data_IF_316057147205
#
_entry.id   IF_316057147205
#
_cell.length_a   1.000
_cell.length_b   1.000
_cell.length_c   1.000
_cell.angle_alpha   90.00
_cell.angle_beta   90.00
_cell.angle_gamma   90.00
#
_symmetry.space_group_name_H-M   'P 1'
#
loop_
_entity.id
_entity.type
_entity.pdbx_description
1 polymer ?
#
# COMPACT_ATOMS: atom_id res chain seq x y z
N UNK A 1 -8.46 16.84 -3.13
CA UNK A 1 -7.86 16.09 -2.49
C UNK A 1 -6.93 15.31 -2.80
N UNK A 2 -7.27 14.78 -4.06
CA UNK A 2 -6.28 13.79 -4.66
C UNK A 2 -4.48 13.86 -5.34
N UNK A 3 -4.35 15.40 -5.50
CA UNK A 3 -3.67 16.15 -5.80
C UNK A 3 -2.01 15.69 -5.28
N UNK A 4 -1.77 15.24 -3.80
CA UNK A 4 -0.64 14.96 -3.26
C UNK A 4 -0.41 13.62 -3.02
N UNK A 5 0.69 13.13 -3.89
CA UNK A 5 1.22 11.84 -4.32
C UNK A 5 0.17 11.00 -4.38
N UNK A 6 -1.05 10.77 -5.01
CA UNK A 6 -2.55 9.87 -5.21
C UNK A 6 -2.10 9.41 -6.90
N UNK A 7 -1.12 9.24 -7.82
CA UNK A 7 -1.44 9.45 -9.25
C UNK A 7 -2.10 8.17 -9.81
N UNK A 8 -2.25 7.39 -8.80
CA UNK A 8 -3.54 6.15 -9.29
C UNK A 8 -4.92 6.67 -8.89
N UNK A 9 -5.76 6.30 -9.73
CA UNK A 9 -7.22 7.02 -9.37
C UNK A 9 -8.03 5.70 -9.11
N UNK A 10 -7.58 6.01 -7.50
CA UNK A 10 -8.41 4.60 -6.28
C UNK A 10 -9.85 5.35 -5.39
N UNK A 11 -9.39 6.91 -5.52
CA UNK A 11 -10.30 7.27 -4.39
C UNK A 11 -11.88 7.41 -5.17
N UNK A 12 -11.83 7.69 -6.48
CA UNK A 12 -13.48 7.65 -7.07
C UNK A 12 -14.19 6.20 -7.16
N UNK A 13 -13.16 5.19 -7.60
CA UNK A 13 -13.35 4.09 -8.20
C UNK A 13 -14.19 3.53 -6.57
N UNK A 14 -13.47 3.67 -5.62
CA UNK A 14 -14.00 3.34 -4.30
C UNK A 14 -15.30 3.79 -3.94
N UNK A 15 -15.37 5.17 -3.85
CA UNK A 15 -16.42 6.09 -3.63
C UNK A 15 -17.69 6.26 -4.53
N UNK A 16 -17.25 5.53 -6.03
CA UNK A 16 -18.53 5.73 -6.88
C UNK A 16 -18.85 4.43 -7.31
N UNK A 17 -17.82 4.24 -8.03
CA UNK A 17 -17.76 2.96 -9.39
C UNK A 17 -17.96 1.48 -8.22
N UNK A 18 -17.44 1.38 -7.03
CA UNK A 18 -17.65 0.00 -6.22
C UNK A 18 -18.06 0.61 -4.65
N UNK A 19 -19.26 1.56 -5.16
CA UNK A 19 -19.78 1.54 -4.12
C UNK A 19 -21.46 1.03 -3.59
N UNK A 20 -21.81 -0.04 -4.84
CA UNK A 20 -22.74 -1.17 -4.61
C UNK A 20 -21.92 -2.09 -4.22
N UNK A 21 -20.46 -2.48 -3.63
CA UNK A 21 -20.14 -3.34 -3.40
C UNK A 21 -19.63 -3.59 -1.70
N UNK A 22 -20.16 -4.63 -1.06
CA UNK A 22 -18.84 -4.78 0.69
C UNK A 22 -17.67 -5.16 0.18
N UNK A 23 -16.36 -3.86 0.39
CA UNK A 23 -15.27 -4.14 0.32
C UNK A 23 -14.64 -5.27 1.84
N UNK A 24 -13.85 -5.97 1.34
CA UNK A 24 -13.90 -6.28 2.74
C UNK A 24 -12.34 -6.60 3.28
N UNK A 25 -11.31 -6.08 1.92
CA UNK A 25 -10.10 -6.21 1.93
C UNK A 25 -9.34 -5.01 0.92
N UNK A 26 -8.58 -4.33 1.32
CA UNK A 26 -7.69 -3.44 0.57
C UNK A 26 -6.24 -3.91 0.51
N UNK A 27 -5.36 -4.27 -0.18
CA UNK A 27 -3.83 -4.26 -0.15
C UNK A 27 -3.06 -3.53 -1.45
N UNK A 28 -2.00 -2.85 -0.52
CA UNK A 28 -1.51 -2.05 -1.73
C UNK A 28 0.32 -1.85 -1.42
N UNK A 29 0.79 -1.74 -2.62
CA UNK A 29 2.02 -1.02 -2.46
C UNK A 29 1.98 0.41 -3.26
N UNK A 30 1.82 1.12 -1.90
CA UNK A 30 1.53 2.89 -1.98
C UNK A 30 2.82 3.50 -2.28
N UNK A 31 4.23 3.36 -1.92
CA UNK A 31 5.13 4.22 -2.20
C UNK A 31 6.47 3.22 -3.23
N UNK A 32 6.34 3.88 -3.89
CA UNK A 32 7.13 3.43 -5.11
C UNK A 32 8.66 3.83 -4.54
N UNK A 33 9.06 3.97 -3.86
CA UNK A 33 10.52 4.34 -3.37
C UNK A 33 10.80 3.05 -2.58
N UNK A 34 9.54 2.62 -1.87
CA UNK A 34 10.04 1.47 -1.18
C UNK A 34 10.08 0.34 -2.32
N UNK A 35 9.21 0.29 -2.78
CA UNK A 35 8.65 -1.13 -4.19
C UNK A 35 10.10 -0.81 -4.85
N UNK A 36 10.67 -0.06 -5.53
CA UNK A 36 12.00 0.41 -6.30
C UNK A 36 13.08 0.00 -5.14
N UNK A 37 13.39 0.11 -4.30
CA UNK A 37 14.05 -0.75 -3.37
C UNK A 37 14.33 -2.15 -3.10
N UNK A 38 13.12 -2.41 -3.06
CA UNK A 38 12.57 -4.21 -2.90
C UNK A 38 13.07 -4.63 -4.26
N UNK A 39 12.45 -4.20 -5.00
CA UNK A 39 12.61 -4.89 -6.65
C UNK A 39 14.01 -5.42 -7.07
N UNK A 40 15.22 -3.75 -6.59
CA UNK A 40 16.03 -3.87 -7.22
C UNK A 40 17.28 -4.77 -6.07
N UNK A 41 16.97 -5.51 -4.63
CA UNK A 41 17.13 -6.48 -3.97
C UNK A 41 17.15 -7.48 -4.46
N UNK A 42 15.23 -7.71 -4.97
CA UNK A 42 15.30 -8.69 -5.18
C UNK A 42 15.58 -9.68 -6.98
N UNK A 43 15.86 -8.57 -7.71
CA UNK A 43 16.71 -8.74 -9.30
C UNK A 43 18.10 -8.59 -9.45
N UNK A 44 18.49 -7.80 -8.81
CA UNK A 44 20.03 -7.67 -8.54
C UNK A 44 21.07 -8.01 -7.61
N UNK A 45 20.11 -8.87 -6.53
CA UNK A 45 21.41 -8.75 -5.63
C UNK A 45 21.38 -8.10 -4.71
N UNK A 46 20.95 -7.22 -4.34
CA UNK A 46 21.79 -5.65 -3.82
C UNK A 46 21.51 -5.86 -2.59
N UNK A 47 22.30 -5.22 -1.73
CA UNK A 47 22.00 -4.82 -0.36
C UNK A 47 20.95 -3.74 -0.01
N UNK A 48 20.33 -3.25 1.34
CA UNK A 48 19.54 -2.55 1.07
C UNK A 48 19.92 -1.19 1.00
N UNK A 49 21.05 -0.37 1.51
CA UNK A 49 22.11 0.34 1.52
C UNK A 49 22.49 0.83 -0.01
N UNK A 50 22.83 -0.54 -0.84
CA UNK A 50 23.50 -0.03 -2.48
C UNK A 50 22.31 0.33 -2.86
N UNK A 51 20.76 -0.39 -2.33
CA UNK A 51 19.36 -0.10 -3.31
C UNK A 51 18.90 1.23 -3.09
N UNK A 52 19.51 1.68 -1.68
CA UNK A 52 18.89 3.00 -1.00
C UNK A 52 19.54 3.86 -1.68
N UNK A 53 20.59 3.96 -2.17
CA UNK A 53 21.90 4.91 -2.62
C UNK A 53 21.26 5.06 -4.27
N UNK A 54 21.19 4.03 -4.86
CA UNK A 54 20.78 4.30 -6.01
C UNK A 54 19.22 4.58 -6.17
N UNK A 55 17.90 4.04 -5.22
CA UNK A 55 17.17 5.16 -5.45
C UNK A 55 17.07 7.01 -5.50
N UNK A 56 18.57 7.07 -4.52
CA UNK A 56 18.50 7.87 -3.90
C UNK A 56 18.98 8.91 -5.17
N UNK A 57 20.09 8.41 -5.77
CA UNK A 57 21.11 8.92 -7.29
C UNK A 57 20.01 8.75 -8.65
N UNK A 58 18.71 8.45 -8.74
CA UNK A 58 17.70 8.36 -9.51
C UNK A 58 16.62 8.95 -8.98
N UNK A 59 16.60 9.77 -8.19
CA UNK A 59 15.42 10.92 -7.58
C UNK A 59 14.43 10.16 -6.93
N UNK A 60 14.21 8.89 -6.18
CA UNK A 60 12.97 8.44 -6.18
C UNK A 60 12.91 8.51 -4.48
N UNK A 61 14.56 8.09 -4.41
CA UNK A 61 14.42 8.83 -2.09
C UNK A 61 14.87 10.30 -2.24
N UNK A 62 14.20 11.05 -1.52
CA UNK A 62 15.06 12.04 -0.83
C UNK A 62 15.67 12.05 0.24
N UNK A 63 16.76 13.46 0.29
CA UNK A 63 18.03 13.23 1.27
C UNK A 63 17.55 12.53 2.59
N UNK A 64 16.33 13.05 3.04
CA UNK A 64 15.84 11.67 4.40
C UNK A 64 14.74 10.65 3.65
N UNK A 65 15.15 9.36 3.85
CA UNK A 65 13.89 8.86 2.92
C UNK A 65 12.81 8.22 4.32
N UNK A 66 13.26 8.67 5.06
CA UNK A 66 12.87 7.87 6.55
C UNK A 66 10.77 7.78 6.28
N UNK A 67 10.03 8.82 5.90
CA UNK A 67 8.89 8.74 5.93
C UNK A 67 8.41 7.43 4.95
N UNK A 68 9.23 7.30 3.57
CA UNK A 68 9.39 6.00 3.24
C UNK A 68 9.40 5.12 3.33
N UNK A 69 11.06 4.55 4.14
CA UNK A 69 11.42 3.65 4.53
C UNK A 69 10.79 2.61 5.50
N UNK A 70 10.55 3.65 6.53
CA UNK A 70 9.55 3.31 8.00
C UNK A 70 8.18 3.03 7.40
N UNK A 71 7.70 3.35 6.13
CA UNK A 71 5.89 2.85 6.09
C UNK A 71 5.22 3.72 6.28
N UNK A 72 5.73 5.26 7.10
CA UNK A 72 4.91 6.30 7.31
C UNK A 72 4.20 6.84 6.26
N UNK A 73 4.51 7.01 4.92
CA UNK A 73 3.87 7.76 4.22
C UNK A 73 2.87 6.74 3.35
N UNK A 74 3.00 5.45 3.34
CA UNK A 74 1.94 4.23 3.42
C UNK A 74 0.80 3.82 4.22
N UNK A 75 1.55 4.10 5.35
CA UNK A 75 0.09 3.77 6.77
C UNK A 75 -0.68 5.20 6.72
N UNK A 76 -0.37 6.52 6.06
CA UNK A 76 -1.33 7.67 5.71
C UNK A 76 -2.31 7.63 4.76
N UNK A 77 -1.21 6.63 3.81
CA UNK A 77 -2.50 6.68 2.43
C UNK A 77 -3.96 5.07 2.66
N UNK A 78 -3.07 4.32 3.45
CA UNK A 78 -3.98 3.12 3.72
C UNK A 78 -5.02 3.47 4.51
N UNK A 79 -4.37 4.41 5.89
CA UNK A 79 -5.79 5.02 6.36
C UNK A 79 -6.59 5.30 5.51
N UNK A 80 -6.58 6.52 4.73
CA UNK A 80 -7.31 6.96 4.01
C UNK A 80 -8.50 6.01 3.20
N UNK A 81 -7.66 4.95 2.47
CA UNK A 81 -8.59 4.15 1.38
C UNK A 81 -9.48 3.08 2.70
N UNK A 82 -8.78 2.88 3.50
CA UNK A 82 -9.59 1.92 4.80
C UNK A 82 -11.04 2.96 4.95
N UNK A 83 -10.59 4.12 5.44
CA UNK A 83 -11.68 5.08 5.72
C UNK A 83 -12.72 5.21 5.07
N UNK A 84 -12.24 5.11 3.40
CA UNK A 84 -13.40 5.55 2.29
C UNK A 84 -13.89 3.77 1.91
N UNK A 85 -12.99 2.67 2.25
CA UNK A 85 -14.03 1.37 1.89
C UNK A 85 -15.08 1.46 2.98
N UNK A 86 -14.14 1.43 4.23
CA UNK A 86 -15.03 1.02 5.39
C UNK A 86 -16.28 2.14 6.05
N UNK A 87 -16.03 2.99 5.38
CA UNK A 87 -17.21 4.00 5.76
C UNK A 87 -17.04 4.26 7.03
N UNK A 88 -15.94 4.27 7.66
CA UNK A 88 -15.28 4.75 9.32
C UNK A 88 -14.15 5.15 9.41
N UNK A 89 -14.68 5.76 10.65
CA UNK A 89 -12.67 6.99 9.80
C UNK A 89 -11.95 6.09 10.90
N UNK A 90 -10.89 6.47 9.91
CA UNK A 90 -9.55 5.51 10.60
C UNK A 90 -8.42 6.69 10.24
N UNK A 91 -7.00 6.69 11.04
CA UNK A 91 -6.43 7.44 11.28
C UNK A 91 -4.62 7.12 11.25
N UNK A 92 -3.88 7.96 10.97
CA UNK A 92 -2.25 7.45 10.75
C UNK A 92 -2.20 6.78 11.86
N UNK A 93 -2.59 7.36 13.51
CA UNK A 93 -2.56 6.99 14.61
C UNK A 93 -2.94 5.24 14.95
N UNK A 94 -4.18 4.65 14.00
CA UNK A 94 -4.58 3.77 14.64
C UNK A 94 -3.72 2.44 13.18
N UNK A 95 -2.95 3.08 12.73
CA UNK A 95 -2.21 2.51 11.52
C UNK A 95 -1.01 1.17 12.36
N UNK A 96 -1.07 0.37 12.52
CA UNK A 96 0.28 -0.16 12.87
C UNK A 96 1.81 -0.19 11.59
N UNK A 97 2.48 0.29 11.82
CA UNK A 97 3.99 0.53 10.76
C UNK A 97 4.93 -0.01 11.07
N UNK A 98 5.54 -0.91 9.98
CA UNK A 98 6.73 -1.49 9.88
C UNK A 98 7.67 -1.43 8.80
N UNK A 99 9.07 -1.02 8.79
CA UNK A 99 9.19 -0.28 7.56
C UNK A 99 10.39 -1.70 7.14
N UNK A 100 11.02 -1.05 5.90
CA UNK A 100 11.50 -2.14 5.26
C UNK A 100 13.55 -2.22 5.57
N UNK A 101 13.50 -1.32 6.19
CA UNK A 101 15.09 -1.21 6.92
C UNK A 101 15.77 -2.28 7.53
N UNK A 102 14.99 -3.64 7.47
CA UNK A 102 15.32 -4.26 8.17
C UNK A 102 15.61 -5.28 7.76
N UNK A 103 14.95 -5.30 6.40
CA UNK A 103 15.13 -6.51 5.25
C UNK A 103 16.75 -7.11 4.88
N UNK A 104 17.25 -7.99 4.88
CA UNK A 104 18.00 -8.41 4.17
C UNK A 104 18.31 -9.06 2.61
N UNK A 105 19.52 -8.83 2.25
CA UNK A 105 19.27 -9.51 1.47
C UNK A 105 19.47 -11.34 1.23
N UNK A 106 19.43 -11.74 2.22
CA UNK A 106 19.16 -13.35 2.73
C UNK A 106 17.12 -13.42 2.97
N UNK A 107 17.19 -12.65 3.36
CA UNK A 107 15.76 -12.53 3.27
C UNK A 107 15.03 -12.96 1.94
N UNK A 108 15.16 -11.53 1.30
CA UNK A 108 14.87 -11.52 -0.21
C UNK A 108 15.26 -13.19 -0.63
N UNK A 109 16.39 -13.80 -0.96
CA UNK A 109 17.18 -14.92 -1.10
C UNK A 109 16.14 -16.15 -0.37
N UNK A 110 15.77 -16.15 0.88
CA UNK A 110 14.70 -17.44 1.26
C UNK A 110 13.59 -17.34 0.49
N UNK A 111 12.88 -16.07 0.52
CA UNK A 111 11.61 -15.71 0.04
C UNK A 111 11.31 -15.90 -1.00
N UNK A 112 12.52 -16.35 -2.01
CA UNK A 112 12.58 -16.61 -3.21
C UNK A 112 12.58 -18.12 -3.71
N UNK A 113 13.60 -18.65 -2.83
CA UNK A 113 13.45 -19.94 -2.65
C UNK A 113 12.12 -20.52 -1.82
N UNK A 114 11.22 -20.01 -1.60
CA UNK A 114 10.12 -20.72 -0.89
C UNK A 114 8.83 -20.09 -2.29
N UNK A 115 9.32 -19.49 -3.08
CA UNK A 115 8.07 -18.98 -4.13
C UNK A 115 7.36 -17.81 -3.65
N UNK A 116 8.33 -16.80 -2.86
CA UNK A 116 7.39 -15.53 -2.56
C UNK A 116 8.11 -14.60 -2.91
N UNK A 117 7.70 -13.36 -2.78
CA UNK A 117 8.67 -12.36 -2.94
C UNK A 117 8.05 -11.18 -2.02
N UNK A 118 9.08 -10.35 -1.01
CA UNK A 118 8.64 -9.49 -0.25
C UNK A 118 8.19 -7.97 -0.82
N UNK A 119 7.08 -7.82 -0.36
CA UNK A 119 6.59 -5.97 -0.67
C UNK A 119 6.46 -5.45 0.53
N UNK A 120 6.34 -3.96 0.65
CA UNK A 120 5.78 -3.50 1.64
C UNK A 120 4.34 -3.01 0.92
N UNK A 121 3.48 -3.82 1.75
CA UNK A 121 1.85 -3.46 1.51
C UNK A 121 1.05 -2.76 2.80
N UNK A 122 0.59 -1.87 2.52
CA UNK A 122 -0.19 -1.22 3.22
C UNK A 122 -1.54 -2.49 3.06
N UNK A 123 -2.42 -2.48 4.73
CA UNK A 123 -3.15 -3.57 3.96
C UNK A 123 -4.50 -3.04 5.33
N UNK A 124 -5.53 -3.19 4.55
CA UNK A 124 -6.89 -2.81 5.71
C UNK A 124 -7.80 -4.23 5.07
N UNK A 125 -8.28 -4.71 6.39
CA UNK A 125 -9.01 -5.37 6.30
C UNK A 125 -10.53 -5.17 7.58
N UNK A 126 -11.72 -5.71 6.72
CA UNK A 126 -13.09 -5.25 7.48
C UNK A 126 -13.33 -6.71 8.20
N UNK A 127 -13.46 -6.98 9.26
CA UNK A 127 -13.78 -8.17 9.72
C UNK A 127 -14.98 -8.06 10.70
N UNK A 128 -15.62 -9.25 11.29
CA UNK A 128 -16.77 -9.25 12.00
C UNK A 128 -16.60 -8.28 13.45
N UNK A 129 -15.07 -8.11 14.09
CA UNK A 129 -14.64 -7.57 15.29
C UNK A 129 -14.34 -6.70 14.90
N UNK A 130 -14.03 -5.73 13.95
CA UNK A 130 -13.79 -4.68 13.41
C UNK A 130 -12.73 -4.46 12.29
N UNK A 131 -12.08 -3.36 12.26
CA UNK A 131 -11.02 -2.63 10.88
C UNK A 131 -10.00 -3.30 11.47
N UNK A 132 -8.85 -4.01 10.51
CA UNK A 132 -7.27 -4.20 10.92
C UNK A 132 -6.82 -3.52 9.89
N UNK A 133 -6.02 -2.28 9.84
CA UNK A 133 -5.03 -1.63 8.95
C UNK A 133 -3.40 -1.80 9.92
N UNK A 134 -2.71 -1.75 8.30
CA UNK A 134 -1.10 -2.29 8.73
C UNK A 134 -0.51 -2.06 8.00
N UNK A 135 0.91 -1.33 7.83
CA UNK A 135 1.84 -1.20 6.92
C UNK A 135 2.94 -2.30 7.20
N UNK A 136 3.56 -3.49 6.55
CA UNK A 136 4.87 -3.87 6.75
C UNK A 136 5.03 -4.88 5.84
N UNK A 137 6.36 -5.26 5.92
CA UNK A 137 7.23 -6.24 4.52
C UNK A 137 5.79 -7.40 4.65
N UNK A 138 5.91 -7.71 3.29
CA UNK A 138 4.90 -9.09 3.42
C UNK A 138 5.56 -9.65 2.56
N UNK A 139 5.31 -11.30 2.78
CA UNK A 139 5.93 -11.95 1.81
C UNK A 139 4.55 -12.51 0.72
N UNK A 140 4.63 -12.33 -0.15
CA UNK A 140 2.85 -12.94 -1.16
C UNK A 140 3.81 -13.80 -2.23
N UNK A 141 3.09 -14.65 -2.71
CA UNK A 141 3.14 -15.72 -3.61
C UNK A 141 3.58 -14.97 -4.67
N UNK A 142 4.74 -15.92 -5.75
CA UNK A 142 5.12 -15.11 -6.68
C UNK A 142 4.22 -15.15 -7.75
N UNK A 143 2.54 -15.89 -7.84
CA UNK A 143 1.68 -15.50 -8.77
C UNK A 143 0.68 -15.01 -8.11
N UNK A 144 0.84 -14.52 -7.14
CA UNK A 144 -0.10 -13.04 -6.98
C UNK A 144 -0.40 -11.76 -8.04
N UNK A 145 -0.95 -11.08 -8.14
CA UNK A 145 -0.58 -9.68 -8.82
C UNK A 145 -0.08 -9.02 -8.43
N UNK A 146 -0.26 -8.50 -6.92
CA UNK A 146 1.00 -7.94 -6.95
C UNK A 146 2.21 -8.57 -7.17
N UNK A 147 2.57 -9.55 -6.55
CA UNK A 147 3.88 -9.61 -6.74
C UNK A 147 4.79 -8.97 -8.35
N UNK A 148 4.04 -9.25 -9.40
CA UNK A 148 4.78 -8.56 -10.52
C UNK A 148 4.99 -7.30 -10.56
N UNK A 149 4.43 -6.29 -9.58
CA UNK A 149 4.66 -5.04 -9.59
C UNK A 149 5.59 -4.46 -9.30
N UNK A 150 6.79 -4.18 -10.05
CA UNK A 150 7.99 -3.67 -9.72
C UNK A 150 8.79 -2.14 -9.97
N UNK A 151 10.17 -1.93 -9.90
CA UNK A 151 10.33 -0.81 -9.71
C UNK A 151 9.48 0.05 -8.74
N UNK A 152 8.96 1.49 -9.66
CA UNK A 152 8.63 2.99 -8.99
C UNK A 152 7.14 2.84 -9.09
N UNK A 153 6.60 1.87 -9.55
CA UNK A 153 5.06 1.54 -9.44
C UNK A 153 4.55 0.89 -8.43
N UNK A 154 2.72 1.51 -8.34
CA UNK A 154 2.35 1.53 -7.59
C UNK A 154 1.30 0.49 -7.79
N UNK A 155 0.73 0.43 -7.25
CA UNK A 155 -0.67 -1.03 -7.06
C UNK A 155 -1.78 -1.08 -5.77
N UNK A 156 -2.91 -0.76 -6.20
CA UNK A 156 -3.98 -1.36 -5.14
C UNK A 156 -4.43 -2.16 -5.58
N UNK A 157 -5.05 -3.23 -4.89
CA UNK A 157 -5.71 -4.80 -5.26
C UNK A 157 -7.01 -4.23 -3.92
N UNK A 158 -7.92 -4.58 -4.34
CA UNK A 158 -9.35 -3.82 -3.70
C UNK A 158 -10.15 -5.44 -4.16
N UNK A 159 -10.80 -6.47 -2.79
CA UNK A 159 -11.29 -7.43 -2.64
C UNK A 159 -12.76 -7.09 -2.24
N UNK A 160 -14.06 -7.02 -3.15
CA UNK A 160 -15.60 -7.06 -1.99
C UNK A 160 -16.30 -8.46 -2.93
N UNK A 161 -17.34 -8.29 -1.90
CA UNK A 161 -18.09 -9.74 -1.95
C UNK A 161 -18.69 -10.19 -3.42
N UNK A 162 -19.15 -9.32 -3.71
CA UNK A 162 -19.97 -8.85 -5.24
C UNK A 162 -18.59 -9.20 -6.67
N UNK A 163 -17.50 -8.07 -6.54
CA UNK A 163 -17.27 -8.00 -7.79
C UNK A 163 -15.61 -8.97 -6.96
N UNK A 164 -15.37 -9.50 -6.47
CA UNK A 164 -14.25 -10.46 -6.04
C UNK A 164 -13.60 -9.33 -6.33
N UNK A 165 -11.75 -9.54 -7.37
CA UNK A 165 -11.11 -9.11 -7.18
C UNK A 165 -11.02 -7.94 -8.06
N UNK A 166 -10.41 -6.65 -7.62
CA UNK A 166 -9.69 -5.25 -8.50
C UNK A 166 -8.67 -4.78 -8.66
N UNK A 167 -8.05 -4.23 -9.31
CA UNK A 167 -6.24 -3.88 -9.13
C UNK A 167 -6.46 -2.62 -10.01
N UNK A 168 -5.56 -1.79 -9.37
CA UNK A 168 -5.94 0.24 -10.01
C UNK A 168 -4.00 -0.03 -10.34
N UNK A 169 -3.28 -0.18 -11.21
CA UNK A 169 -1.97 0.04 -11.04
C UNK A 169 -1.18 1.01 -12.06
N UNK A 170 -0.28 1.83 -11.51
CA UNK A 170 0.39 2.76 -12.67
C UNK A 170 1.24 3.51 -12.23
N UNK A 171 1.76 4.45 -11.93
CA UNK A 171 3.18 5.62 -11.46
C UNK A 171 2.56 5.78 -10.55
N UNK A 172 3.18 5.60 -9.05
CA UNK A 172 3.07 6.77 -7.99
C UNK A 172 3.22 8.29 -7.92
N UNK A 173 4.05 8.30 -8.20
CA UNK A 173 4.57 9.51 -8.73
C UNK A 173 5.48 10.04 -10.13
N UNK A 174 5.89 11.73 -10.02
CA UNK A 174 6.23 12.01 -11.71
C UNK A 174 5.41 13.31 -11.67
N UNK A 175 6.04 13.80 -12.95
CA UNK A 175 5.47 15.68 -13.11
C UNK A 175 4.33 14.91 -14.07
N UNK A 176 4.45 14.38 -14.53
CA UNK A 176 3.32 13.70 -15.87
C UNK A 176 1.81 13.42 -15.19
N UNK A 177 2.02 12.40 -14.59
CA UNK A 177 1.16 11.54 -13.90
C UNK A 177 0.30 12.36 -12.70
N UNK A 178 1.26 13.31 -12.08
CA UNK A 178 0.24 14.41 -11.24
C UNK A 178 -0.05 15.22 -11.88
N UNK A 179 0.39 16.08 -13.23
CA UNK A 179 -0.15 16.80 -13.76
C UNK A 179 -1.12 15.99 -14.25
N UNK A 180 -1.33 14.89 -14.91
CA UNK A 180 -3.00 14.41 -15.35
C UNK A 180 -3.87 13.95 -14.18
N UNK A 181 -3.50 13.68 -12.84
CA UNK A 181 -4.64 13.55 -11.94
C UNK A 181 -5.20 15.31 -11.19
N UNK A 182 -4.00 16.05 -11.08
CA UNK A 182 -4.68 17.73 -11.39
C UNK A 182 -5.84 18.22 -12.47
N UNK A 183 -5.58 17.51 -13.63
CA UNK A 183 -6.31 18.01 -14.87
C UNK A 183 -7.69 17.13 -14.48
N UNK A 184 -7.26 15.95 -14.60
CA UNK A 184 -8.68 15.17 -14.24
C UNK A 184 -9.84 15.62 -13.23
N UNK A 185 -9.06 16.65 -12.11
CA UNK A 185 -9.90 16.81 -10.67
C UNK A 185 -10.60 18.03 -11.44
N UNK A 186 -9.93 19.23 -12.46
CA UNK A 186 -10.05 20.22 -12.49
C UNK A 186 -11.64 20.27 -13.81
N UNK A 187 -11.41 18.86 -14.59
CA UNK A 187 -12.48 18.54 -15.33
C UNK A 187 -13.81 18.31 -14.87
N UNK A 188 -13.54 17.69 -13.50
CA UNK A 188 -14.60 16.91 -12.56
C UNK A 188 -15.19 18.53 -11.84
N UNK A 189 -14.53 18.59 -11.55
CA UNK A 189 -15.17 20.42 -10.69
C UNK A 189 -15.65 21.02 -11.79
N UNK A 190 -15.31 21.32 -13.20
CA UNK A 190 -15.76 22.19 -13.72
C UNK A 190 -17.18 21.19 -14.83
N UNK A 191 -17.35 20.30 -14.62
CA UNK A 191 -18.94 19.30 -14.91
C UNK A 191 -19.96 19.54 -13.93
N UNK A 192 -19.34 19.31 -12.37
CA UNK A 192 -20.25 19.79 -11.40
C UNK A 192 -20.64 21.12 -11.33
N UNK A 193 -19.76 22.01 -11.61
CA UNK A 193 -19.94 23.31 -11.29
C UNK A 193 -21.28 23.61 -12.86
N UNK A 194 -21.46 23.42 -13.98
CA UNK A 194 -21.99 22.97 -15.40
C UNK A 194 -23.53 22.53 -15.00
N UNK A 195 -23.39 21.90 -14.40
CA UNK A 195 -24.35 20.65 -14.04
C UNK A 195 -25.12 20.94 -12.82
N UNK A 196 -24.69 21.85 -12.25
CA UNK A 196 -25.60 22.60 -10.77
C UNK A 196 -25.85 20.99 -10.06
N UNK A 197 -24.20 20.51 -9.90
CA UNK A 197 -23.85 19.00 -9.50
C UNK A 197 -22.89 18.61 -8.25
N UNK A 198 -22.48 20.23 -7.75
CA UNK A 198 -21.66 20.26 -6.26
C UNK A 198 -22.13 19.45 -5.36
N UNK A 199 -21.41 18.94 -4.43
CA UNK A 199 -21.42 18.25 -3.05
C UNK A 199 -22.19 16.78 -3.46
N UNK A 200 -22.48 16.34 -4.36
CA UNK A 200 -23.36 14.90 -4.60
C UNK A 200 -22.16 13.86 -4.18
N UNK A 201 -21.21 13.60 -3.57
CA UNK A 201 -20.19 12.85 -3.39
C UNK A 201 -19.69 13.39 -1.93
N UNK A 202 -20.44 13.54 -1.08
CA UNK A 202 -19.92 13.51 0.62
C UNK A 202 -19.05 13.01 0.91
N UNK A 203 -18.69 12.97 2.34
CA UNK A 203 -18.22 12.71 3.23
C UNK A 203 -18.92 10.99 3.50
N UNK A 204 -17.77 9.84 3.32
CA UNK A 204 -18.70 8.62 3.42
C UNK A 204 -18.50 8.13 4.98
N UNK A 205 -17.46 8.44 6.40
CA UNK A 205 -17.27 7.70 7.32
C UNK A 205 -18.39 8.41 8.36
N UNK A 206 -19.36 7.60 8.04
CA UNK A 206 -20.69 7.23 8.70
C UNK A 206 -21.21 6.69 9.55
N UNK A 207 -20.31 5.02 9.80
CA UNK A 207 -20.17 4.47 10.71
C UNK A 207 -18.97 5.08 11.79
N UNK A 208 -18.80 3.99 12.47
CA UNK A 208 -18.42 3.87 13.99
C UNK A 208 -17.87 2.92 14.30
N UNK A 209 -16.74 1.83 13.49
CA UNK A 209 -16.59 0.76 13.18
C UNK A 209 -14.74 0.78 14.41
N UNK A 210 -14.80 -0.17 15.18
CA UNK A 210 -13.48 -0.35 16.23
C UNK A 210 -12.18 -0.50 15.09
N UNK A 211 -10.98 -0.24 15.68
CA UNK A 211 -10.41 -0.53 14.57
C UNK A 211 -8.92 -1.06 15.76
N UNK A 212 -8.85 -2.55 15.25
CA UNK A 212 -7.95 -3.13 16.19
C UNK A 212 -6.62 -2.97 16.27
N UNK A 213 -6.23 -3.19 17.61
CA UNK A 213 -5.29 -3.57 17.78
C UNK A 213 -4.21 -4.65 17.07
N UNK A 214 -2.77 -4.12 16.76
CA UNK A 214 -2.04 -5.37 16.07
C UNK A 214 -1.75 -6.46 17.07
N UNK A 215 -1.63 -6.22 18.58
CA UNK A 215 -1.65 -7.36 19.10
C UNK A 215 -2.94 -8.30 18.74
N UNK A 216 -4.03 -8.12 18.07
CA UNK A 216 -5.09 -9.00 18.65
C UNK A 216 -5.52 -9.26 17.58
N UNK A 217 -4.40 -9.28 15.84
CA UNK A 217 -4.40 -9.90 14.81
C UNK A 217 -3.65 -11.08 14.94
N UNK A 218 -4.17 -11.79 13.44
CA UNK A 218 -3.64 -13.26 13.08
C UNK A 218 -3.35 -12.66 12.13
N UNK A 219 -2.20 -13.65 12.13
CA UNK A 219 -0.68 -13.68 10.49
C UNK A 219 -0.21 -14.82 10.55
N UNK A 220 0.32 -15.00 9.34
CA UNK A 220 1.32 -16.17 9.19
C UNK A 220 2.69 -15.55 9.38
N UNK A 221 3.65 -15.81 10.38
CA UNK A 221 4.74 -15.12 9.94
C UNK A 221 6.42 -16.20 9.47
N UNK A 222 7.19 -15.66 8.77
CA UNK A 222 8.11 -16.02 8.43
C UNK A 222 9.20 -15.33 9.48
N UNK A 223 10.26 -16.51 10.18
CA UNK A 223 11.47 -17.25 10.82
C UNK A 223 12.33 -17.29 10.71
N UNK A 224 13.32 -16.60 10.86
CA UNK A 224 15.24 -17.02 10.50
C UNK A 224 15.71 -16.79 12.21
N UNK A 225 16.02 -18.08 11.91
CA UNK A 225 16.74 -17.92 13.32
C UNK A 225 17.78 -18.30 12.94
N UNK A 226 18.94 -17.50 13.28
CA UNK A 226 20.55 -18.44 13.58
C UNK A 226 20.74 -18.97 15.37
N UNK A 227 21.42 -20.13 14.96
CA UNK A 227 21.26 -21.20 15.82
C UNK A 227 22.46 -21.66 15.97
N UNK A 228 23.56 -22.01 16.94
CA UNK A 228 24.22 -23.16 17.04
C UNK A 228 24.03 -24.37 16.46
N UNK A 229 24.99 -25.16 15.62
CA UNK A 229 24.78 -25.88 15.15
C UNK A 229 25.36 -27.11 16.55
N UNK A 230 24.58 -27.60 17.19
CA UNK A 230 24.53 -29.34 17.92
C UNK A 230 23.33 -29.75 18.26
N UNK A 231 23.35 -30.08 19.07
CA UNK A 231 22.24 -31.71 19.21
C UNK A 231 21.16 -30.87 20.25
N UNK A 232 20.07 -30.93 20.02
CA UNK A 232 19.10 -30.25 21.39
C UNK A 232 18.54 -29.10 20.88
N UNK A 233 19.46 -27.79 19.61
CA UNK A 233 18.61 -26.54 20.07
C UNK A 233 17.53 -26.59 19.06
#
# INVERSE_FOLDING_TARGET
GDVYKRQIPIIRPLKQSMAGNHITEIMGIVNGTTNYILTKMTESGMDYAEALAKATELGYAEADPTADVEGYDAGRKIAIMASIAFNSRVTFADVYTEGITKISADDIKYAKEFGYVIKLLGVAKNTDDGIEVKVHPMLIPSNHPLATVNDAFNAVFVHGLAMDDAMFMGRGAGQMPTASAVVGDIIDVCRNIVHDSCGKIGCCCYKHLNVKNIADTSSKFFLRLEIADRSGV
#
